data_IF_517265096320
#
_entry.id   IF_517265096320
#
_cell.length_a   1.000
_cell.length_b   1.000
_cell.length_c   1.000
_cell.angle_alpha   90.00
_cell.angle_beta   90.00
_cell.angle_gamma   90.00
#
_symmetry.space_group_name_H-M   'P 1'
#
loop_
_entity.id
_entity.type
_entity.pdbx_description
1 polymer ?
#
# COMPACT_ATOMS: atom_id res chain seq x y z
N UNK A 1 -49.12 -61.12 34.79
CA UNK A 1 -48.53 -62.74 34.24
C UNK A 1 -47.61 -61.67 32.80
N UNK A 2 -46.60 -61.39 33.55
CA UNK A 2 -45.16 -61.28 33.23
C UNK A 2 -44.82 -61.55 32.26
N UNK A 3 -43.55 -60.90 31.75
CA UNK A 3 -42.61 -61.11 31.99
C UNK A 3 -41.99 -62.41 30.89
N UNK A 4 -41.37 -62.26 29.84
CA UNK A 4 -40.31 -63.34 29.48
C UNK A 4 -39.59 -62.59 28.32
N UNK A 5 -38.14 -62.59 28.51
CA UNK A 5 -37.14 -62.55 27.46
C UNK A 5 -36.72 -61.37 26.80
N UNK A 6 -36.05 -60.28 27.29
CA UNK A 6 -34.86 -59.57 26.85
C UNK A 6 -34.56 -60.49 25.77
N UNK A 7 -33.23 -59.98 24.66
CA UNK A 7 -32.07 -60.24 23.90
C UNK A 7 -31.76 -61.01 22.73
N UNK A 8 -32.06 -60.41 21.69
CA UNK A 8 -30.96 -60.90 20.80
C UNK A 8 -30.88 -59.94 19.26
N UNK A 9 -29.49 -59.02 19.78
CA UNK A 9 -28.86 -58.22 19.34
C UNK A 9 -28.53 -58.74 17.80
N UNK A 10 -28.63 -57.57 17.28
CA UNK A 10 -28.15 -57.55 15.88
C UNK A 10 -28.26 -58.14 14.50
N UNK A 11 -28.21 -57.10 13.46
CA UNK A 11 -28.28 -56.92 11.55
C UNK A 11 -29.63 -57.27 11.71
N UNK A 12 -30.44 -56.01 11.06
CA UNK A 12 -30.42 -55.66 9.45
C UNK A 12 -30.20 -54.13 9.40
N UNK A 13 -29.16 -53.94 9.08
CA UNK A 13 -29.41 -52.71 8.23
C UNK A 13 -29.51 -53.21 6.68
N UNK A 14 -30.27 -52.30 6.05
CA UNK A 14 -29.89 -52.54 4.20
C UNK A 14 -31.16 -51.93 4.34
N UNK A 15 -31.12 -50.35 3.54
CA UNK A 15 -31.03 -49.80 1.95
C UNK A 15 -32.27 -49.04 2.21
N UNK A 16 -32.48 -47.91 2.69
CA UNK A 16 -33.20 -46.76 1.78
C UNK A 16 -31.94 -46.05 0.73
N UNK A 17 -32.46 -46.42 -0.51
CA UNK A 17 -31.92 -45.72 -1.53
C UNK A 17 -32.36 -44.09 -1.56
N UNK A 18 -31.13 -43.25 -1.18
CA UNK A 18 -31.60 -42.23 -1.34
C UNK A 18 -30.68 -42.05 -2.74
N UNK A 19 -31.58 -41.37 -3.85
CA UNK A 19 -30.75 -41.55 -4.82
C UNK A 19 -30.62 -39.91 -4.83
N UNK A 20 -29.41 -39.51 -4.74
CA UNK A 20 -28.61 -38.27 -4.75
C UNK A 20 -28.79 -38.00 -6.32
N UNK A 21 -29.66 -36.82 -6.97
CA UNK A 21 -29.51 -36.18 -7.87
C UNK A 21 -28.16 -35.44 -7.88
N UNK A 22 -27.27 -36.40 -9.06
CA UNK A 22 -26.01 -35.22 -9.19
C UNK A 22 -26.72 -34.66 -9.98
N UNK A 23 -27.10 -33.17 -8.95
CA UNK A 23 -26.79 -31.84 -9.50
C UNK A 23 -24.71 -31.52 -9.60
N UNK A 24 -24.45 -31.55 -10.39
CA UNK A 24 -22.77 -30.47 -10.30
C UNK A 24 -22.80 -29.70 -9.34
N UNK A 25 -23.02 -30.14 -8.02
CA UNK A 25 -22.78 -28.70 -6.94
C UNK A 25 -21.35 -28.65 -6.99
N UNK A 26 -21.32 -26.97 -6.97
CA UNK A 26 -20.25 -26.24 -6.88
C UNK A 26 -20.41 -26.64 -5.31
N UNK A 27 -19.28 -27.76 -4.53
CA UNK A 27 -18.98 -27.66 -3.23
C UNK A 27 -18.32 -26.15 -2.88
N UNK A 28 -19.00 -25.59 -2.08
CA UNK A 28 -18.72 -24.24 -1.30
C UNK A 28 -17.07 -24.07 -0.96
N UNK A 29 -16.61 -23.04 -1.74
CA UNK A 29 -15.22 -22.97 -1.94
C UNK A 29 -14.22 -22.51 -0.63
N UNK A 30 -15.01 -22.18 0.63
CA UNK A 30 -14.62 -21.47 1.62
C UNK A 30 -14.11 -20.02 1.53
N UNK A 31 -13.83 -19.32 0.82
CA UNK A 31 -13.10 -18.20 0.93
C UNK A 31 -13.42 -17.26 1.42
N UNK A 32 -12.48 -16.82 2.38
CA UNK A 32 -12.19 -15.60 3.33
C UNK A 32 -11.35 -14.79 2.49
N UNK A 33 -12.16 -13.62 2.70
CA UNK A 33 -11.72 -12.28 1.71
C UNK A 33 -11.19 -11.21 2.82
N UNK A 34 -10.20 -10.78 2.52
CA UNK A 34 -9.00 -9.75 3.54
C UNK A 34 -8.88 -9.08 2.77
N UNK A 35 -9.13 -7.62 2.47
CA UNK A 35 -9.31 -6.24 1.79
C UNK A 35 -8.07 -5.48 2.82
N UNK A 36 -7.30 -5.46 1.84
CA UNK A 36 -6.10 -4.47 2.82
C UNK A 36 -6.80 -2.98 2.75
N UNK A 37 -7.40 -2.38 3.82
CA UNK A 37 -8.14 -1.17 3.69
C UNK A 37 -7.64 0.21 4.68
N UNK A 38 -7.72 1.22 4.53
CA UNK A 38 -7.56 2.53 5.44
C UNK A 38 -9.13 3.39 5.72
N UNK A 39 -8.41 3.45 6.80
CA UNK A 39 -9.92 4.60 7.27
C UNK A 39 -10.37 6.03 6.26
N UNK A 40 -9.61 6.43 5.84
CA UNK A 40 -9.97 7.73 4.78
C UNK A 40 -10.95 7.55 3.88
N UNK A 41 -11.68 8.13 3.19
CA UNK A 41 -13.02 7.91 2.80
C UNK A 41 -12.83 7.54 1.28
N UNK A 42 -11.81 7.99 0.82
CA UNK A 42 -11.28 7.23 -0.58
C UNK A 42 -11.45 5.93 -0.72
N UNK A 43 -10.72 5.13 0.12
CA UNK A 43 -10.46 3.92 0.86
C UNK A 43 -11.32 2.70 1.09
N UNK A 44 -11.97 3.17 2.31
CA UNK A 44 -13.32 3.01 3.17
C UNK A 44 -14.46 3.24 1.90
N UNK A 45 -14.92 4.03 1.21
CA UNK A 45 -15.53 3.86 -0.32
C UNK A 45 -15.72 2.73 -1.05
N UNK A 46 -13.93 2.11 -1.62
CA UNK A 46 -13.86 1.55 -2.56
C UNK A 46 -13.99 0.34 -2.27
N UNK A 47 -13.57 -0.41 -0.48
CA UNK A 47 -13.56 -1.27 0.20
C UNK A 47 -15.24 -1.56 0.14
N UNK A 48 -15.90 -0.59 0.16
CA UNK A 48 -17.47 -1.00 0.54
C UNK A 48 -17.78 -1.52 -0.55
N UNK A 49 -17.63 -0.74 -2.22
CA UNK A 49 -18.33 -1.24 -3.27
C UNK A 49 -17.25 -2.68 -4.02
N UNK A 50 -16.09 -2.86 -3.23
CA UNK A 50 -15.70 -4.35 -3.49
C UNK A 50 -16.74 -5.30 -2.54
N UNK A 51 -16.43 -5.20 -1.20
CA UNK A 51 -17.20 -6.10 -0.62
C UNK A 51 -18.84 -6.13 -1.22
N UNK A 52 -19.63 -4.99 -1.45
CA UNK A 52 -20.71 -5.27 -1.82
C UNK A 52 -20.96 -6.10 -3.18
N UNK A 53 -19.74 -6.12 -4.02
CA UNK A 53 -19.80 -6.54 -5.69
C UNK A 53 -19.43 -8.07 -5.44
N UNK A 54 -19.17 -8.64 -3.67
CA UNK A 54 -18.38 -9.81 -3.67
C UNK A 54 -19.71 -10.31 -3.43
N UNK A 55 -20.31 -9.74 -1.91
CA UNK A 55 -21.62 -10.41 -1.65
C UNK A 55 -23.12 -10.66 -3.04
N UNK A 56 -23.24 -9.41 -4.02
CA UNK A 56 -24.21 -9.51 -4.79
C UNK A 56 -23.58 -10.57 -5.99
N UNK A 57 -22.37 -10.89 -6.05
CA UNK A 57 -21.68 -12.13 -7.16
C UNK A 57 -21.84 -13.69 -6.90
N UNK A 58 -21.94 -13.46 -5.40
CA UNK A 58 -22.37 -14.78 -4.56
C UNK A 58 -23.77 -14.92 -4.36
N UNK A 59 -24.71 -14.20 -4.37
CA UNK A 59 -25.82 -14.08 -4.40
C UNK A 59 -26.53 -14.87 -6.06
N UNK A 60 -25.68 -14.24 -6.96
CA UNK A 60 -26.11 -14.25 -8.30
C UNK A 60 -25.59 -15.60 -8.77
N UNK A 61 -24.47 -16.37 -8.29
CA UNK A 61 -24.14 -17.72 -8.38
C UNK A 61 -24.45 -18.75 -7.19
N UNK A 62 -25.50 -18.18 -6.70
CA UNK A 62 -26.30 -19.36 -5.46
C UNK A 62 -24.92 -19.56 -4.35
N UNK A 63 -24.17 -18.69 -4.55
CA UNK A 63 -23.23 -19.66 -3.17
C UNK A 63 -23.72 -18.83 -1.73
N UNK A 64 -23.36 -19.62 -0.76
CA UNK A 64 -22.92 -18.92 0.31
C UNK A 64 -22.65 -17.39 0.97
N UNK A 65 -22.84 -16.95 1.89
CA UNK A 65 -22.40 -15.16 2.29
C UNK A 65 -21.36 -15.45 2.22
N UNK A 66 -20.67 -14.51 1.75
CA UNK A 66 -18.91 -14.62 1.64
C UNK A 66 -18.36 -13.90 3.23
N UNK A 67 -17.44 -14.50 3.05
CA UNK A 67 -16.83 -13.55 4.87
C UNK A 67 -15.74 -12.46 3.96
N UNK A 68 -16.30 -11.63 4.31
CA UNK A 68 -15.24 -10.39 3.59
C UNK A 68 -14.92 -9.38 4.55
N UNK A 69 -13.87 -9.24 5.14
CA UNK A 69 -12.96 -8.50 6.32
C UNK A 69 -12.47 -7.36 5.32
N UNK A 70 -12.68 -6.11 6.10
CA UNK A 70 -12.10 -4.89 5.49
C UNK A 70 -11.32 -4.47 7.16
N UNK A 71 -9.63 -4.32 6.80
CA UNK A 71 -9.15 -3.95 7.62
C UNK A 71 -8.78 -2.83 8.57
N UNK A 72 -9.41 -1.81 8.06
CA UNK A 72 -9.74 -0.32 8.65
C UNK A 72 -11.05 -0.70 9.66
N UNK A 73 -12.27 -1.38 9.74
CA UNK A 73 -13.28 -1.89 10.30
C UNK A 73 -13.19 -2.91 10.88
N UNK A 74 -12.46 -3.71 10.59
CA UNK A 74 -12.60 -5.04 11.39
C UNK A 74 -11.32 -4.96 12.76
N UNK A 75 -10.64 -4.50 12.30
CA UNK A 75 -9.10 -4.62 12.91
C UNK A 75 -8.46 -3.00 13.13
N UNK A 76 -9.08 -2.24 13.47
CA UNK A 76 -8.93 -0.70 13.48
C UNK A 76 -7.15 -0.32 14.65
N UNK A 77 -7.56 -1.34 15.57
CA UNK A 77 -6.50 -1.36 16.88
C UNK A 77 -5.19 -2.19 16.40
N UNK A 78 -4.98 -3.29 15.60
CA UNK A 78 -4.09 -3.75 14.68
C UNK A 78 -3.52 -2.92 13.95
N UNK A 79 -2.10 -2.64 15.18
CA UNK A 79 -0.88 -2.00 14.51
C UNK A 79 -0.42 -3.12 13.34
N UNK A 80 -0.05 -2.43 12.43
CA UNK A 80 1.02 -3.26 10.99
C UNK A 80 -0.18 -3.79 10.38
N UNK A 81 -1.29 -4.35 10.23
CA UNK A 81 -2.45 -4.32 9.41
C UNK A 81 -2.35 -4.92 8.14
N UNK A 82 -1.88 -3.68 7.94
CA UNK A 82 -1.58 -3.38 6.09
C UNK A 82 -0.01 -4.29 6.05
N UNK A 83 0.88 -4.87 6.75
CA UNK A 83 1.63 -5.88 6.71
C UNK A 83 1.63 -7.63 6.15
N UNK A 84 -0.03 -7.59 6.79
CA UNK A 84 -0.40 -8.88 6.58
C UNK A 84 0.00 -9.80 7.94
N UNK A 85 1.50 -9.55 8.44
CA UNK A 85 2.00 -10.60 9.37
C UNK A 85 1.03 -10.71 10.65
N UNK A 86 0.11 -9.29 11.05
CA UNK A 86 -0.55 -9.24 12.49
C UNK A 86 -1.76 -9.82 12.22
N UNK A 87 -2.23 -10.71 10.80
CA UNK A 87 -3.06 -10.87 10.73
C UNK A 87 -3.24 -12.53 10.77
N UNK A 88 -1.86 -13.27 10.31
CA UNK A 88 -2.66 -15.04 10.54
C UNK A 88 -3.02 -15.26 11.23
N UNK A 89 -2.17 -14.94 12.68
CA UNK A 89 -2.80 -15.93 13.62
C UNK A 89 -4.16 -15.41 13.72
N UNK A 90 -4.51 -14.36 13.77
CA UNK A 90 -5.90 -13.88 13.32
C UNK A 90 -7.23 -14.66 12.90
N UNK A 91 -6.67 -14.81 11.25
CA UNK A 91 -7.15 -15.78 10.77
C UNK A 91 -7.31 -16.85 10.58
N UNK A 92 -6.07 -17.13 11.52
CA UNK A 92 -6.40 -19.09 11.19
C UNK A 92 -7.51 -19.41 12.63
N UNK A 93 -7.11 -18.12 13.96
CA UNK A 93 -8.05 -18.21 15.10
C UNK A 93 -9.71 -18.32 14.71
N UNK A 94 -9.92 -17.62 13.91
CA UNK A 94 -11.18 -16.96 13.17
C UNK A 94 -11.73 -18.41 12.10
N UNK A 95 -10.88 -18.80 11.74
CA UNK A 95 -11.20 -19.44 10.38
C UNK A 95 -10.92 -20.98 10.22
N UNK A 96 -10.82 -21.52 11.46
CA UNK A 96 -10.03 -22.78 11.74
C UNK A 96 -10.76 -24.48 11.09
N UNK A 97 -12.42 -23.88 10.72
CA UNK A 97 -13.28 -24.42 10.42
C UNK A 97 -13.86 -24.65 9.20
N UNK A 98 -14.12 -23.44 8.97
CA UNK A 98 -14.30 -23.09 7.37
C UNK A 98 -13.82 -22.28 6.96
N UNK A 99 -12.48 -21.82 7.23
CA UNK A 99 -11.34 -20.87 6.22
C UNK A 99 -10.95 -22.42 5.11
N UNK A 100 -10.67 -22.58 3.89
CA UNK A 100 -10.34 -23.13 3.32
C UNK A 100 -9.35 -22.46 2.14
N UNK A 101 -9.64 -21.23 1.84
CA UNK A 101 -8.77 -20.17 0.97
C UNK A 101 -8.63 -18.79 1.66
N UNK A 102 -8.04 -18.28 1.66
CA UNK A 102 -7.76 -16.89 2.22
C UNK A 102 -7.05 -15.79 1.02
N UNK A 103 -8.42 -15.08 0.34
CA UNK A 103 -8.08 -13.95 -0.27
C UNK A 103 -7.57 -12.67 -0.13
N UNK A 104 -6.26 -12.31 -0.79
CA UNK A 104 -6.04 -10.88 0.22
C UNK A 104 -5.99 -10.40 -0.94
N UNK A 105 -6.56 -8.95 -0.92
CA UNK A 105 -6.22 -8.13 -1.69
C UNK A 105 -6.06 -6.48 -1.25
N UNK A 106 -6.41 -5.08 -2.28
CA UNK A 106 -6.25 -3.95 -1.78
C UNK A 106 -7.55 -3.51 -2.38
N UNK A 107 -8.19 -2.51 -1.89
CA UNK A 107 -9.71 -1.72 -1.96
C UNK A 107 -9.97 -1.44 -3.54
N UNK A 108 -8.73 -1.09 -4.56
CA UNK A 108 -8.81 -0.69 -5.70
C UNK A 108 -8.92 -2.23 -6.43
N UNK A 109 -8.96 -3.40 -6.02
CA UNK A 109 -9.41 -4.53 -6.97
C UNK A 109 -10.11 -4.83 -7.09
N UNK A 110 -11.04 -5.30 -8.43
CA UNK A 110 -12.22 -6.02 -9.11
C UNK A 110 -11.74 -7.23 -9.12
N UNK A 111 -12.84 -8.25 -9.25
CA UNK A 111 -12.94 -9.89 -9.22
C UNK A 111 -14.36 -9.95 -9.77
N UNK A 112 -14.09 -11.02 -10.71
CA UNK A 112 -15.11 -12.26 -10.91
C UNK A 112 -15.32 -13.39 -10.68
N UNK A 113 -15.95 -13.29 -8.88
CA UNK A 113 -15.96 -14.34 -8.56
C UNK A 113 -16.23 -15.86 -8.74
N UNK A 114 -17.30 -16.02 -10.01
CA UNK A 114 -17.44 -16.95 -10.48
C UNK A 114 -15.97 -17.36 -11.22
N UNK A 115 -15.61 -16.74 -11.90
CA UNK A 115 -13.84 -17.43 -12.31
C UNK A 115 -13.03 -17.58 -11.38
N UNK A 116 -12.80 -17.14 -9.77
CA UNK A 116 -12.07 -16.91 -8.40
C UNK A 116 -12.20 -18.46 -8.32
N UNK A 117 -13.64 -18.88 -8.18
CA UNK A 117 -14.27 -19.76 -7.82
C UNK A 117 -13.90 -21.30 -8.51
N UNK A 118 -13.95 -21.00 -9.88
CA UNK A 118 -13.67 -22.15 -11.07
C UNK A 118 -11.82 -22.08 -11.17
N UNK A 119 -11.22 -21.02 -10.55
CA UNK A 119 -9.73 -21.17 -10.63
C UNK A 119 -9.40 -21.91 -9.28
N UNK A 120 -10.32 -21.74 -8.27
CA UNK A 120 -9.55 -22.12 -7.09
C UNK A 120 -9.80 -23.86 -7.06
N UNK A 121 -11.24 -24.41 -7.22
CA UNK A 121 -11.50 -25.94 -7.45
C UNK A 121 -10.39 -26.78 -8.34
N UNK A 122 -9.72 -25.69 -9.14
CA UNK A 122 -8.57 -26.76 -9.30
C UNK A 122 -7.28 -27.08 -9.02
N UNK A 123 -6.95 -26.46 -7.43
CA UNK A 123 -6.51 -26.59 -6.62
C UNK A 123 -7.09 -27.13 -5.24
N UNK A 124 -6.37 -28.17 -4.60
CA UNK A 124 -6.67 -28.58 -3.25
C UNK A 124 -6.34 -27.98 -2.24
N UNK A 125 -7.25 -27.41 -1.72
CA UNK A 125 -7.04 -26.79 -0.27
C UNK A 125 -6.43 -27.35 0.50
N UNK A 126 -6.19 -28.05 1.05
CA UNK A 126 -5.34 -28.69 2.13
C UNK A 126 -3.84 -29.26 1.71
N UNK A 127 -3.51 -28.82 0.46
CA UNK A 127 -2.44 -28.82 -0.23
C UNK A 127 -1.66 -27.04 0.24
N UNK A 128 -0.50 -27.22 0.19
CA UNK A 128 -0.05 -25.89 0.69
C UNK A 128 -0.22 -24.97 -1.10
N UNK A 129 -0.41 -23.87 -0.59
CA UNK A 129 -0.50 -23.42 -2.19
C UNK A 129 -0.64 -21.34 -1.89
N UNK A 130 0.31 -20.84 -2.54
CA UNK A 130 0.55 -19.61 -2.54
C UNK A 130 0.26 -18.61 -3.73
N UNK A 131 -0.79 -18.32 -4.38
CA UNK A 131 -1.14 -18.59 -5.70
C UNK A 131 -1.32 -16.24 -5.49
N UNK A 132 -0.92 -16.35 -7.18
CA UNK A 132 -1.41 -14.75 -7.35
C UNK A 132 -0.41 -14.46 -9.09
N UNK A 133 -0.20 -13.19 -8.89
CA UNK A 133 0.29 -12.33 -10.13
C UNK A 133 1.71 -12.22 -9.85
N UNK A 134 2.69 -13.04 -10.58
CA UNK A 134 4.10 -12.92 -10.06
C UNK A 134 4.62 -11.68 -10.59
N UNK A 135 5.58 -10.86 -9.66
CA UNK A 135 6.33 -9.50 -9.96
C UNK A 135 7.99 -10.03 -9.72
N UNK A 136 8.61 -9.47 -10.59
CA UNK A 136 10.21 -10.27 -10.52
C UNK A 136 10.93 -8.81 -10.41
N UNK A 137 11.66 -8.67 -9.78
CA UNK A 137 12.91 -7.55 -9.99
C UNK A 137 14.14 -8.10 -11.13
N UNK A 138 14.18 -7.08 -12.24
CA UNK A 138 15.02 -7.75 -13.21
C UNK A 138 16.51 -7.15 -12.73
N UNK A 139 16.45 -6.52 -11.72
CA UNK A 139 17.71 -5.93 -11.37
C UNK A 139 18.18 -6.08 -10.11
N UNK A 140 18.96 -5.80 -9.46
CA UNK A 140 19.26 -5.70 -7.89
C UNK A 140 19.15 -4.17 -7.47
N UNK A 141 17.80 -4.03 -6.91
CA UNK A 141 17.03 -2.78 -6.06
C UNK A 141 17.32 -2.55 -4.63
N UNK A 142 17.37 -1.58 -4.74
CA UNK A 142 17.51 -0.79 -2.92
C UNK A 142 16.50 -0.98 -2.19
N UNK A 143 15.18 -1.12 -2.34
CA UNK A 143 13.80 -1.38 -1.72
C UNK A 143 14.13 -2.92 -1.19
N UNK A 144 14.65 -4.18 -2.01
CA UNK A 144 14.78 -5.51 -1.68
C UNK A 144 16.02 -5.93 -1.09
N UNK A 145 16.75 -4.66 -0.72
CA UNK A 145 18.03 -4.98 0.19
C UNK A 145 19.89 -5.33 -1.14
N UNK A 146 19.54 -4.78 -2.56
CA UNK A 146 20.37 -5.67 -2.84
C UNK A 146 20.25 -7.34 -3.43
N UNK A 147 19.25 -8.34 -3.09
CA UNK A 147 18.90 -9.21 -3.36
C UNK A 147 19.58 -9.61 -4.80
N UNK A 148 19.37 -10.77 -5.10
CA UNK A 148 19.89 -11.31 -6.68
C UNK A 148 18.65 -10.86 -7.12
N UNK A 149 18.96 -10.30 -8.65
CA UNK A 149 17.74 -10.46 -9.93
C UNK A 149 17.25 -11.70 -10.03
N UNK A 150 15.96 -11.85 -10.43
CA UNK A 150 15.37 -12.81 -10.27
C UNK A 150 15.35 -13.81 -9.22
N UNK A 151 15.55 -13.61 -8.28
CA UNK A 151 15.86 -14.83 -6.65
C UNK A 151 14.27 -15.46 -6.33
N UNK A 152 13.48 -14.18 -6.36
CA UNK A 152 12.39 -14.13 -5.69
C UNK A 152 11.25 -13.86 -6.78
N UNK A 153 10.09 -14.88 -6.72
CA UNK A 153 8.71 -13.86 -7.28
C UNK A 153 7.80 -13.11 -6.16
N UNK A 154 7.39 -12.70 -6.26
CA UNK A 154 6.45 -11.93 -5.12
C UNK A 154 5.09 -10.99 -5.91
N UNK A 155 4.02 -11.53 -4.96
CA UNK A 155 2.50 -11.20 -5.57
C UNK A 155 2.64 -9.84 -6.12
N UNK A 156 1.74 -9.46 -6.86
CA UNK A 156 0.92 -8.32 -7.17
C UNK A 156 0.04 -7.85 -6.19
N UNK A 157 -0.01 -7.52 -4.96
CA UNK A 157 -1.30 -7.87 -4.26
C UNK A 157 -2.99 -6.93 -4.42
N UNK A 158 -2.34 -6.01 -5.72
CA UNK A 158 -3.01 -4.89 -5.79
C UNK A 158 -4.01 -5.83 -7.09
N UNK A 159 -3.57 -7.10 -7.73
CA UNK A 159 -4.28 -7.92 -8.30
C UNK A 159 -4.85 -9.36 -7.73
N UNK A 160 -4.36 -9.07 -6.01
CA UNK A 160 -4.59 -10.31 -5.35
C UNK A 160 -4.14 -11.40 -5.07
N UNK A 161 -3.44 -12.19 -3.95
CA UNK A 161 -3.20 -13.02 -3.90
C UNK A 161 -4.14 -14.27 -3.32
N UNK A 162 -3.69 -15.59 -2.77
CA UNK A 162 -4.64 -16.05 -2.09
C UNK A 162 -2.96 -17.31 -1.60
N UNK A 163 -4.03 -17.58 -0.52
CA UNK A 163 -2.79 -18.91 0.56
C UNK A 163 -4.13 -20.01 0.65
N UNK A 164 -3.76 -20.84 0.26
CA UNK A 164 -4.45 -22.28 0.64
C UNK A 164 -4.55 -22.35 3.01
N UNK A 165 -5.16 -22.92 3.56
CA UNK A 165 -5.63 -23.00 4.99
C UNK A 165 -4.18 -23.75 5.57
N UNK A 166 -3.56 -24.75 4.70
CA UNK A 166 -2.55 -25.70 5.32
C UNK A 166 -1.11 -24.15 5.07
N UNK A 167 -1.06 -23.36 4.07
CA UNK A 167 -0.27 -22.24 3.10
C UNK A 167 -0.40 -21.30 4.53
N UNK A 168 -1.46 -21.02 5.20
CA UNK A 168 -1.73 -20.05 6.14
C UNK A 168 -1.45 -20.50 7.24
N UNK A 169 -1.90 -21.92 8.08
CA UNK A 169 -1.32 -22.40 9.23
C UNK A 169 -0.11 -22.43 9.63
N UNK A 170 0.51 -23.14 8.19
CA UNK A 170 2.25 -22.78 8.59
C UNK A 170 2.47 -21.28 8.72
N UNK A 171 2.32 -20.63 8.04
CA UNK A 171 2.92 -18.70 7.95
C UNK A 171 2.14 -18.34 9.43
N UNK A 172 1.09 -18.42 9.93
CA UNK A 172 1.28 -18.22 11.24
C UNK A 172 2.26 -18.96 12.52
N UNK A 173 2.01 -20.13 12.19
CA UNK A 173 2.67 -20.73 12.92
C UNK A 173 4.08 -20.44 13.00
N UNK A 174 5.22 -20.24 11.52
CA UNK A 174 6.35 -19.71 11.54
C UNK A 174 6.26 -18.52 12.25
N UNK A 175 5.23 -17.55 11.55
CA UNK A 175 5.19 -16.09 12.65
C UNK A 175 5.66 -15.80 13.83
N UNK A 176 4.48 -16.77 14.77
CA UNK A 176 4.15 -16.70 15.87
C UNK A 176 5.63 -17.14 16.72
N UNK A 177 6.69 -17.81 16.10
CA UNK A 177 8.02 -18.33 16.37
C UNK A 177 9.18 -17.51 16.19
N UNK A 178 8.91 -16.22 14.73
CA UNK A 178 9.42 -15.15 14.67
C UNK A 178 10.21 -14.21 15.33
N UNK A 179 11.59 -13.90 15.43
CA UNK A 179 12.10 -12.65 15.93
C UNK A 179 11.34 -11.54 15.60
N UNK A 180 12.07 -9.94 16.33
CA UNK A 180 11.02 -9.49 15.84
C UNK A 180 11.97 -8.32 14.23
N UNK A 181 10.72 -8.11 13.74
CA UNK A 181 10.83 -7.42 12.24
C UNK A 181 10.52 -6.11 12.40
N UNK A 182 12.02 -5.45 12.43
CA UNK A 182 12.22 -3.86 12.58
C UNK A 182 11.91 -2.90 11.32
N UNK A 183 11.73 -3.51 10.20
CA UNK A 183 11.71 -2.27 8.80
C UNK A 183 10.07 -3.12 8.36
N UNK A 184 9.11 -2.30 7.71
CA UNK A 184 8.55 -2.35 6.54
C UNK A 184 8.29 -1.85 5.64
N UNK A 185 8.90 -2.42 4.32
CA UNK A 185 9.53 -1.03 3.17
C UNK A 185 8.52 -1.79 2.12
N UNK A 186 8.58 -3.28 1.72
CA UNK A 186 7.64 -3.68 0.82
C UNK A 186 6.77 -5.27 1.25
N UNK A 187 5.62 -4.65 1.88
CA UNK A 187 4.79 -5.55 1.97
C UNK A 187 4.90 -7.45 1.33
N UNK A 188 4.89 -6.87 -0.01
CA UNK A 188 4.82 -8.03 -0.65
C UNK A 188 5.65 -8.76 -1.00
N UNK A 189 6.97 -8.25 -1.24
CA UNK A 189 7.95 -8.80 -1.25
C UNK A 189 8.85 -9.33 0.08
N UNK A 190 8.43 -8.76 1.20
CA UNK A 190 8.54 -9.29 2.42
C UNK A 190 7.40 -10.45 2.90
N UNK A 191 6.51 -10.30 2.61
CA UNK A 191 6.02 -11.67 3.01
C UNK A 191 6.23 -12.82 2.04
N UNK A 192 6.51 -12.64 0.63
CA UNK A 192 6.81 -13.98 -0.18
C UNK A 192 8.08 -14.31 0.44
N UNK A 193 9.13 -13.26 0.51
CA UNK A 193 10.20 -13.93 1.39
C UNK A 193 10.44 -14.57 2.62
N UNK A 194 9.43 -14.39 3.63
CA UNK A 194 8.91 -15.31 4.63
C UNK A 194 8.22 -16.22 4.62
N UNK A 195 7.31 -16.07 3.48
CA UNK A 195 6.44 -17.74 3.05
C UNK A 195 7.42 -18.45 2.60
N UNK A 196 8.95 -18.12 1.90
CA UNK A 196 9.93 -18.80 1.32
C UNK A 196 10.71 -19.61 2.22
N UNK A 197 10.76 -19.40 3.29
CA UNK A 197 11.75 -19.50 4.12
C UNK A 197 11.62 -21.09 4.46
N UNK A 198 12.36 -22.08 5.34
CA UNK A 198 12.00 -22.81 5.74
C UNK A 198 11.06 -23.64 6.83
N UNK A 199 11.18 -22.56 7.55
CA UNK A 199 10.04 -22.56 8.87
C UNK A 199 8.54 -22.47 8.23
N UNK A 200 8.22 -21.91 7.34
CA UNK A 200 6.90 -21.96 6.69
C UNK A 200 6.87 -23.19 5.37
N UNK A 201 7.79 -23.39 5.33
CA UNK A 201 7.96 -24.88 4.63
C UNK A 201 7.86 -24.22 2.68
N UNK A 202 9.22 -23.17 2.83
CA UNK A 202 9.57 -23.23 1.43
C UNK A 202 8.48 -22.90 0.29
N UNK A 203 7.49 -22.26 1.05
CA UNK A 203 6.55 -21.79 0.28
C UNK A 203 6.70 -20.82 -0.84
N UNK A 204 6.99 -20.98 -2.27
CA UNK A 204 7.44 -20.11 -3.02
C UNK A 204 6.03 -19.43 -4.24
N UNK A 205 5.78 -18.26 -4.73
CA UNK A 205 4.59 -18.06 -5.57
C UNK A 205 4.25 -18.89 -6.46
N UNK A 206 3.15 -19.81 -6.70
CA UNK A 206 3.19 -20.07 -8.28
C UNK A 206 2.49 -18.87 -8.61
N UNK A 207 3.11 -18.32 -10.03
CA UNK A 207 2.51 -17.64 -11.42
C UNK A 207 0.80 -17.71 -11.51
N UNK A 208 -0.02 -17.19 -11.37
CA UNK A 208 -1.35 -17.48 -12.10
C UNK A 208 -1.58 -16.17 -13.22
N UNK A 209 -1.54 -16.55 -14.33
CA UNK A 209 -1.57 -14.97 -15.34
C UNK A 209 -3.52 -14.49 -15.20
N UNK A 210 -4.07 -15.41 -14.63
CA UNK A 210 -5.27 -14.92 -14.81
C UNK A 210 -6.08 -13.89 -13.68
N UNK A 211 -4.58 -13.47 -12.48
CA UNK A 211 -4.49 -12.29 -11.95
C UNK A 211 -4.33 -11.27 -12.52
N UNK A 212 -4.60 -10.37 -13.21
CA UNK A 212 -4.61 -9.34 -13.93
C UNK A 212 -3.77 -8.22 -13.21
N UNK A 213 -2.71 -7.41 -13.69
CA UNK A 213 -2.57 -6.17 -12.90
C UNK A 213 -3.27 -5.08 -13.83
N UNK A 214 -4.14 -4.98 -15.25
CA UNK A 214 -4.93 -4.48 -15.52
C UNK A 214 -6.06 -4.77 -16.25
N UNK A 215 -7.51 -4.46 -16.34
CA UNK A 215 -8.40 -5.16 -17.37
C UNK A 215 -7.86 -4.98 -18.84
N UNK A 216 -7.37 -5.97 -19.72
CA UNK A 216 -7.59 -5.84 -20.71
C UNK A 216 -8.60 -7.08 -21.61
N UNK A 217 -9.13 -6.13 -22.76
CA UNK A 217 -9.96 -6.75 -23.85
C UNK A 217 -9.75 -8.22 -24.19
N UNK A 218 -10.11 -9.02 -23.91
CA UNK A 218 -9.88 -10.45 -24.59
C UNK A 218 -9.14 -11.45 -23.59
N UNK A 219 -8.82 -10.98 -22.52
CA UNK A 219 -8.14 -11.72 -21.44
C UNK A 219 -8.96 -11.88 -20.29
N UNK A 220 -9.20 -13.52 -20.25
CA UNK A 220 -9.80 -14.04 -18.73
C UNK A 220 -9.50 -14.00 -17.51
N UNK A 221 -9.31 -12.67 -16.92
CA UNK A 221 -8.75 -11.91 -16.09
C UNK A 221 -10.40 -12.56 -14.83
N UNK A 222 -9.68 -13.26 -13.60
CA UNK A 222 -10.12 -13.45 -12.48
C UNK A 222 -10.18 -12.09 -11.22
N UNK A 223 -9.40 -11.40 -11.47
CA UNK A 223 -8.65 -10.17 -10.80
C UNK A 223 -8.17 -9.20 -11.66
N UNK A 224 -8.24 -8.39 -11.25
CA UNK A 224 -7.41 -6.80 -12.01
C UNK A 224 -7.86 -5.52 -11.09
N UNK A 225 -6.52 -4.89 -11.45
CA UNK A 225 -6.80 -3.14 -10.14
C UNK A 225 -7.41 -2.45 -11.24
N UNK A 226 -8.23 -1.87 -10.36
CA UNK A 226 -9.21 -1.38 -11.37
C UNK A 226 -8.40 0.58 -11.28
N UNK A 227 -7.58 1.11 -10.44
CA UNK A 227 -7.13 2.38 -10.36
C UNK A 227 -5.50 2.48 -10.83
N UNK A 228 -5.80 3.01 -11.92
CA UNK A 228 -4.13 3.53 -11.96
C UNK A 228 -3.93 4.68 -11.33
N UNK A 229 -4.53 5.95 -11.22
CA UNK A 229 -4.34 6.87 -10.38
C UNK A 229 -5.94 7.08 -9.63
N UNK A 230 -6.58 7.52 -8.55
CA UNK A 230 -7.43 8.18 -8.06
C UNK A 230 -7.92 9.33 -8.61
N UNK A 231 -8.89 9.73 -9.71
CA UNK A 231 -9.18 10.84 -10.15
C UNK A 231 -10.74 10.96 -9.70
N UNK A 232 -11.18 12.02 -8.70
CA UNK A 232 -12.14 12.26 -7.88
C UNK A 232 -12.98 13.94 -9.09
N UNK A 233 -12.87 13.29 -10.14
CA UNK A 233 -13.41 14.55 -11.17
C UNK A 233 -13.12 16.11 -10.94
N UNK A 234 -12.54 16.36 -9.68
CA UNK A 234 -12.16 17.89 -9.08
C UNK A 234 -10.70 17.84 -8.78
N UNK A 235 -9.83 18.44 -9.17
CA UNK A 235 -8.50 18.45 -9.13
C UNK A 235 -8.69 19.81 -7.93
N UNK A 236 -7.86 19.36 -7.05
CA UNK A 236 -7.46 20.67 -6.05
C UNK A 236 -6.96 21.71 -6.69
N UNK A 237 -7.19 23.22 -6.29
CA UNK A 237 -6.58 24.28 -7.20
C UNK A 237 -5.22 24.37 -7.07
N UNK A 238 -4.42 24.60 -7.58
CA UNK A 238 -2.96 24.76 -7.55
C UNK A 238 -2.54 26.07 -6.69
N UNK A 239 -3.13 27.13 -6.20
CA UNK A 239 -3.53 28.11 -5.16
C UNK A 239 -3.40 27.54 -3.89
N UNK A 240 -3.96 26.21 -3.91
CA UNK A 240 -4.48 25.75 -2.29
C UNK A 240 -3.36 24.76 -1.98
N UNK A 241 -2.09 24.39 -2.67
CA UNK A 241 -0.89 23.77 -2.41
C UNK A 241 0.03 24.66 -2.43
N UNK A 242 1.00 24.40 -0.89
CA UNK A 242 2.28 24.93 -0.83
C UNK A 242 3.00 23.80 -1.29
N UNK A 243 4.41 23.86 -2.31
CA UNK A 243 5.29 22.79 -1.81
C UNK A 243 6.57 23.46 -1.41
N UNK A 244 6.72 22.75 -0.24
CA UNK A 244 8.42 23.01 0.70
C UNK A 244 9.30 22.42 0.26
N UNK A 245 10.37 22.62 0.02
CA UNK A 245 11.57 21.83 -1.07
C UNK A 245 12.30 21.92 0.68
N UNK A 246 13.26 21.38 0.38
CA UNK A 246 14.24 20.94 1.69
C UNK A 246 15.16 20.82 0.60
N UNK A 247 15.94 21.82 0.81
CA UNK A 247 17.75 21.47 0.57
C UNK A 247 19.09 21.94 1.01
N UNK A 248 19.81 22.27 0.58
CA UNK A 248 21.42 22.92 0.96
C UNK A 248 22.26 23.73 -0.35
N UNK A 249 22.97 24.11 0.75
CA UNK A 249 23.98 25.43 -0.14
C UNK A 249 24.49 24.72 -1.15
N UNK A 250 24.85 22.87 -0.64
CA UNK A 250 25.65 22.23 -1.22
C UNK A 250 24.78 21.69 -2.83
N UNK A 251 23.63 21.93 -2.50
CA UNK A 251 22.71 21.24 -3.56
C UNK A 251 22.52 22.14 -4.17
N UNK A 252 22.63 23.97 -4.22
CA UNK A 252 22.18 24.69 -5.01
C UNK A 252 22.32 24.76 -6.65
N UNK A 253 23.67 23.97 -7.05
CA UNK A 253 24.02 24.63 -8.17
C UNK A 253 23.44 23.21 -9.34
N UNK A 254 23.51 21.41 -8.29
CA UNK A 254 23.29 20.66 -8.78
C UNK A 254 21.85 20.29 -8.71
N UNK A 255 21.05 20.10 -7.35
CA UNK A 255 19.75 19.22 -8.05
C UNK A 255 18.70 21.20 -7.99
N UNK A 256 18.88 21.77 -7.41
CA UNK A 256 17.85 23.01 -7.21
C UNK A 256 17.71 23.26 -8.87
N UNK A 257 18.69 23.00 -9.54
CA UNK A 257 18.03 23.76 -11.05
C UNK A 257 17.46 22.96 -11.89
N UNK A 258 17.59 21.53 -11.81
CA UNK A 258 16.86 19.98 -12.18
C UNK A 258 15.60 19.93 -11.53
N UNK A 259 14.98 20.69 -10.61
CA UNK A 259 13.82 20.97 -9.37
C UNK A 259 13.07 21.55 -10.57
N UNK A 260 13.90 22.69 -10.74
CA UNK A 260 13.48 24.30 -11.28
C UNK A 260 13.26 23.73 -12.77
N UNK A 261 13.67 22.92 -13.73
CA UNK A 261 13.32 22.42 -15.00
C UNK A 261 12.75 21.53 -15.35
N UNK A 262 12.05 20.85 -14.03
CA UNK A 262 11.23 19.65 -14.43
C UNK A 262 9.52 20.19 -13.58
N UNK A 263 9.54 19.70 -12.51
CA UNK A 263 8.31 20.27 -11.85
C UNK A 263 7.95 21.30 -11.21
N UNK A 264 9.11 21.92 -11.16
CA UNK A 264 8.65 22.98 -9.80
C UNK A 264 8.11 24.34 -10.84
N UNK A 265 8.24 24.24 -12.39
CA UNK A 265 7.14 25.07 -12.73
C UNK A 265 5.94 25.15 -12.87
N UNK A 266 5.27 24.03 -12.65
CA UNK A 266 4.32 23.32 -12.89
C UNK A 266 2.95 23.59 -11.13
N UNK A 267 4.29 24.07 -10.59
CA UNK A 267 3.63 24.34 -8.93
C UNK A 267 3.23 25.98 -9.10
N UNK A 268 1.90 26.50 -8.56
CA UNK A 268 2.09 27.27 -8.59
C UNK A 268 2.27 28.40 -7.05
N UNK A 269 2.76 27.22 -6.10
CA UNK A 269 3.34 27.73 -4.87
C UNK A 269 4.84 27.01 -4.54
N UNK A 270 5.79 27.48 -4.92
CA UNK A 270 7.07 26.06 -3.90
C UNK A 270 7.94 27.60 -3.38
N UNK A 271 8.81 27.20 -2.48
CA UNK A 271 9.50 27.68 -1.78
C UNK A 271 10.49 26.71 -1.26
N UNK A 272 11.33 27.20 -1.68
CA UNK A 272 12.84 26.23 -1.52
C UNK A 272 13.36 26.73 -0.38
N UNK A 273 13.45 25.69 1.11
CA UNK A 273 14.39 25.91 2.53
C UNK A 273 15.58 25.81 2.30
N UNK A 274 16.48 26.03 2.83
CA UNK A 274 18.10 26.35 3.14
C UNK A 274 18.60 26.52 3.82
N UNK A 275 19.58 26.30 4.13
CA UNK A 275 21.12 26.61 5.26
C UNK A 275 21.38 27.69 4.96
N UNK A 276 21.13 28.52 4.13
CA UNK A 276 21.77 29.81 3.38
C UNK A 276 20.60 30.19 2.36
N UNK A 277 20.59 31.65 2.33
CA UNK A 277 20.03 32.29 1.72
C UNK A 277 20.84 32.71 0.49
N UNK A 278 20.02 32.45 -1.11
CA UNK A 278 20.81 32.42 -2.20
C UNK A 278 19.56 33.35 -3.59
N UNK A 279 19.80 34.37 -3.75
CA UNK A 279 18.74 35.31 -4.65
C UNK A 279 18.98 34.80 -5.98
N UNK A 280 20.10 33.77 -6.51
CA UNK A 280 19.55 33.61 -7.58
C UNK A 280 18.86 32.12 -7.88
N UNK A 281 18.25 31.83 -6.47
CA UNK A 281 17.62 30.77 -6.60
C UNK A 281 16.66 31.27 -5.02
N UNK A 282 16.00 31.60 -5.49
CA UNK A 282 15.06 32.56 -3.90
C UNK A 282 15.13 31.10 -2.96
N UNK A 283 16.23 31.06 -2.06
CA UNK A 283 15.66 30.55 -0.63
C UNK A 283 15.28 31.06 0.54
N UNK A 284 14.58 30.06 1.22
CA UNK A 284 14.26 30.44 2.64
C UNK A 284 15.35 30.29 3.60
N UNK A 285 15.71 31.10 4.91
CA UNK A 285 16.24 29.92 5.93
C UNK A 285 15.75 30.18 6.98
N UNK A 286 15.71 29.09 7.98
CA UNK A 286 14.64 28.66 9.31
C UNK A 286 15.70 28.49 10.12
N UNK A 287 16.89 29.49 9.76
CA UNK A 287 17.96 29.22 10.87
C UNK A 287 18.44 27.71 11.38
N UNK A 288 18.16 26.96 10.57
CA UNK A 288 18.99 25.60 11.12
C UNK A 288 20.18 25.50 10.01
N UNK A 289 21.26 24.77 10.59
CA UNK A 289 22.44 24.43 9.89
C UNK A 289 21.93 23.09 8.99
N UNK A 290 22.91 22.92 8.04
CA UNK A 290 23.33 21.81 7.15
C UNK A 290 24.00 20.39 8.16
N UNK A 291 22.94 19.18 8.01
CA UNK A 291 23.14 17.63 8.45
C UNK A 291 23.55 17.07 7.74
N UNK A 292 24.15 15.81 8.17
CA UNK A 292 24.47 14.70 7.12
C UNK A 292 23.47 13.52 6.98
N UNK A 293 22.50 13.25 8.20
CA UNK A 293 21.97 12.04 8.65
C UNK A 293 20.72 12.15 8.06
N UNK A 294 20.21 13.03 8.89
CA UNK A 294 18.54 13.14 9.28
C UNK A 294 18.60 14.87 8.82
N UNK A 295 16.94 15.30 9.05
CA UNK A 295 16.86 16.81 8.35
C UNK A 295 15.65 17.13 9.42
N UNK A 296 15.47 16.21 10.93
CA UNK A 296 14.67 16.69 12.15
C UNK A 296 14.30 18.00 12.23
N UNK A 297 15.28 18.91 12.69
CA UNK A 297 15.17 20.07 13.00
C UNK A 297 14.54 21.25 11.88
N UNK A 298 14.92 20.95 10.47
CA UNK A 298 15.18 21.73 9.46
C UNK A 298 13.55 21.26 9.17
N UNK A 299 13.23 20.39 9.17
CA UNK A 299 12.09 19.91 9.17
C UNK A 299 10.66 20.56 10.15
N UNK A 300 11.04 20.56 10.99
CA UNK A 300 10.04 20.90 11.96
C UNK A 300 10.29 22.21 11.98
N UNK A 301 11.53 23.22 12.46
CA UNK A 301 11.27 24.75 11.88
C UNK A 301 10.97 25.11 10.38
N UNK A 302 11.06 24.19 9.35
CA UNK A 302 10.04 24.46 8.22
C UNK A 302 8.22 24.78 8.14
N UNK A 303 7.95 23.24 9.39
CA UNK A 303 6.62 23.15 9.24
C UNK A 303 6.18 24.54 10.14
N UNK A 304 6.78 24.99 11.40
CA UNK A 304 6.83 26.00 12.12
C UNK A 304 6.33 27.37 11.23
N UNK A 305 7.72 27.81 9.99
CA UNK A 305 7.63 28.85 9.72
C UNK A 305 6.35 29.22 8.50
N UNK A 306 6.04 28.01 7.99
CA UNK A 306 4.61 28.12 6.96
C UNK A 306 3.53 28.14 7.75
N UNK A 307 3.76 28.26 9.21
CA UNK A 307 2.08 28.46 9.73
C UNK A 307 2.27 29.81 10.13
N UNK A 308 3.68 30.39 10.86
CA UNK A 308 4.10 31.56 11.21
C UNK A 308 4.10 32.58 10.64
N UNK A 309 4.16 32.59 9.29
CA UNK A 309 4.29 33.32 8.15
C UNK A 309 3.08 33.54 7.16
N UNK A 310 2.05 32.30 7.86
CA UNK A 310 0.87 32.60 6.92
C UNK A 310 0.94 31.85 5.45
N UNK A 311 1.59 31.03 5.09
CA UNK A 311 2.30 30.56 3.71
C UNK A 311 0.85 29.20 4.00
N UNK A 312 0.09 28.86 4.83
CA UNK A 312 -0.31 28.12 4.98
C UNK A 312 -1.72 29.11 5.68
N UNK A 313 -2.70 29.45 4.70
CA UNK A 313 -4.21 29.92 5.17
C UNK A 313 -5.57 29.41 4.95
N UNK A 314 -6.20 30.33 4.41
CA UNK A 314 -7.69 29.70 4.07
C UNK A 314 -7.85 28.83 2.77
N UNK A 315 -6.93 29.67 1.97
CA UNK A 315 -6.65 29.39 0.79
C UNK A 315 -5.71 28.38 0.43
N UNK A 316 -4.65 28.54 1.08
CA UNK A 316 -3.38 27.60 0.78
C UNK A 316 -3.83 26.54 2.24
N UNK A 317 -4.36 25.43 1.39
CA UNK A 317 -4.71 24.40 2.75
C UNK A 317 -3.93 22.73 2.75
N UNK A 318 -2.81 22.93 1.93
CA UNK A 318 -2.22 21.57 1.54
C UNK A 318 -0.81 22.28 1.56
N UNK A 319 0.22 21.53 2.24
CA UNK A 319 1.53 21.30 2.12
C UNK A 319 2.15 19.94 1.70
N UNK A 320 3.18 20.30 0.97
CA UNK A 320 3.61 18.96 0.26
C UNK A 320 5.16 19.39 0.74
N UNK A 321 5.46 18.31 1.72
CA UNK A 321 7.39 18.49 1.87
C UNK A 321 7.72 17.16 0.98
N UNK A 322 8.95 18.16 0.19
CA UNK A 322 9.77 17.32 -0.48
C UNK A 322 11.17 17.76 -0.47
N UNK A 323 12.45 16.47 -0.90
CA UNK A 323 13.82 16.86 -0.70
C UNK A 323 14.37 17.33 -2.06
N UNK A 324 15.18 18.04 -2.50
CA UNK A 324 15.85 18.61 -3.54
C UNK A 324 16.29 16.99 -4.89
N UNK A 325 16.02 16.27 -4.41
CA UNK A 325 15.90 15.10 -5.02
C UNK A 325 15.13 14.28 -5.32
N UNK A 326 13.94 14.69 -5.03
CA UNK A 326 12.50 14.07 -5.93
C UNK A 326 11.80 14.95 -6.83
N UNK A 327 11.41 14.15 -7.81
CA UNK A 327 10.88 14.29 -8.74
C UNK A 327 9.25 14.37 -8.27
N UNK A 328 8.43 14.94 -9.23
CA UNK A 328 6.62 14.97 -8.61
C UNK A 328 5.93 15.01 -10.12
N UNK A 329 4.67 14.72 -9.74
CA UNK A 329 3.92 14.87 -10.93
C UNK A 329 2.67 15.91 -10.21
N UNK A 330 3.35 17.42 -10.72
CA UNK A 330 1.87 18.37 -9.40
C UNK A 330 0.41 17.94 -10.02
N UNK A 331 0.38 17.89 -11.86
CA UNK A 331 -1.12 17.77 -12.41
C UNK A 331 -1.59 16.43 -11.75
N UNK A 332 -1.09 14.90 -11.44
CA UNK A 332 -1.10 14.19 -10.64
C UNK A 332 -1.87 14.40 -9.43
N UNK A 333 -1.06 15.05 -8.82
CA UNK A 333 -0.99 15.19 -7.18
C UNK A 333 -2.03 16.20 -6.88
N UNK A 334 -2.41 17.19 -7.89
CA UNK A 334 -4.03 17.94 -7.29
C UNK A 334 -5.07 17.09 -8.14
N UNK A 335 -5.02 16.02 -8.90
CA UNK A 335 -6.05 15.48 -9.48
C UNK A 335 -6.51 14.34 -7.84
N UNK A 336 -5.02 13.74 -7.38
CA UNK A 336 -5.49 13.04 -5.92
C UNK A 336 -5.46 13.53 -4.85
N UNK A 337 -5.37 15.12 -4.94
CA UNK A 337 -6.15 15.50 -3.64
C UNK A 337 -7.01 16.00 -3.71
N UNK A 338 -7.43 16.44 -4.87
CA UNK A 338 -9.13 16.31 -4.94
C UNK A 338 -9.93 15.49 -4.64
N UNK A 339 -9.57 14.35 -4.23
CA UNK A 339 -10.41 12.89 -3.64
C UNK A 339 -10.56 13.16 -1.85
N UNK A 340 -10.18 13.95 -1.77
CA UNK A 340 -9.86 14.62 -0.20
C UNK A 340 -10.25 15.83 0.62
N UNK A 341 -10.87 16.21 1.18
CA UNK A 341 -11.08 16.77 1.75
C UNK A 341 -10.04 18.06 3.09
N UNK A 342 -10.00 18.90 2.70
CA UNK A 342 -8.49 19.27 2.91
C UNK A 342 -8.97 20.13 4.33
N UNK A 343 -9.89 20.10 5.30
CA UNK A 343 -10.46 20.12 6.40
C UNK A 343 -10.20 19.40 7.51
N UNK A 344 -9.84 17.96 6.83
CA UNK A 344 -9.61 16.72 7.50
C UNK A 344 -8.44 17.02 7.99
N UNK A 345 -7.73 16.15 9.18
CA UNK A 345 -6.28 15.64 9.61
C UNK A 345 -5.16 14.45 8.99
N UNK A 346 -5.01 14.95 7.51
CA UNK A 346 -4.49 13.92 6.15
C UNK A 346 -2.55 14.18 6.65
N UNK A 347 -2.36 12.91 6.98
CA UNK A 347 -1.24 12.89 6.65
C UNK A 347 -0.42 11.52 5.45
N UNK A 348 -0.31 11.73 4.31
CA UNK A 348 -0.61 10.72 3.01
C UNK A 348 0.98 11.18 2.04
N UNK A 349 0.86 9.72 1.50
CA UNK A 349 2.53 9.27 1.19
C UNK A 349 3.02 8.28 1.03
N UNK A 350 4.03 7.54 0.41
CA UNK A 350 4.53 6.02 0.85
C UNK A 350 4.73 5.85 2.04
N UNK A 351 4.39 4.77 3.06
CA UNK A 351 3.93 4.69 4.05
C UNK A 351 5.17 3.41 4.50
N UNK A 352 6.30 3.54 5.07
CA UNK A 352 7.02 2.30 5.36
C UNK A 352 6.28 2.11 7.53
N UNK A 353 7.30 1.07 8.13
CA UNK A 353 6.59 0.51 9.22
C UNK A 353 7.61 0.29 10.05
N UNK A 354 8.00 0.99 11.00
CA UNK A 354 9.11 0.50 12.41
C UNK A 354 8.37 -0.59 13.54
N UNK A 355 8.98 -1.81 13.22
CA UNK A 355 8.32 -2.41 14.24
C UNK A 355 6.53 -3.04 14.07
N UNK A 356 6.19 -2.22 12.90
CA UNK A 356 4.87 -2.59 12.41
C UNK A 356 4.12 -3.75 12.19
N UNK A 357 4.92 -4.72 11.34
CA UNK A 357 4.65 -6.39 11.18
C UNK A 357 4.60 -7.06 12.71
N UNK A 358 5.40 -6.13 14.03
CA UNK A 358 5.30 -7.04 15.06
C UNK A 358 4.49 -6.30 15.98
N UNK A 359 3.79 -5.37 15.79
CA UNK A 359 2.61 -4.31 16.45
C UNK A 359 3.18 -3.88 17.41
N UNK A 360 4.36 -3.69 17.46
CA UNK A 360 5.26 -2.94 18.56
C UNK A 360 5.72 -1.57 18.36
N UNK A 361 5.54 -1.14 17.09
CA UNK A 361 5.97 0.56 16.79
C UNK A 361 5.38 0.86 16.18
N UNK A 362 5.62 2.00 15.05
CA UNK A 362 4.51 2.93 14.62
C UNK A 362 4.52 2.47 12.94
N UNK A 363 3.41 3.41 12.12
CA UNK A 363 3.90 3.96 10.43
C UNK A 363 4.63 5.22 10.44
N UNK A 364 5.66 5.35 9.22
CA UNK A 364 5.64 6.99 9.03
C UNK A 364 5.84 6.82 7.46
N UNK A 365 5.53 8.47 7.04
CA UNK A 365 5.30 8.37 5.72
C UNK A 365 7.49 8.79 5.35
N UNK A 366 7.73 8.00 4.11
CA UNK A 366 8.56 8.50 3.87
C UNK A 366 9.68 10.09 2.94
N UNK A 367 10.40 10.52 3.58
CA UNK A 367 10.46 11.62 3.65
C UNK A 367 11.14 12.40 1.54
N UNK A 368 11.83 11.22 1.24
CA UNK A 368 12.02 11.19 -0.08
C UNK A 368 10.66 10.70 -1.30
N UNK A 369 9.95 10.19 -0.95
CA UNK A 369 8.64 9.99 -1.68
C UNK A 369 8.05 11.38 -1.74
N UNK A 370 7.80 12.25 -0.77
CA UNK A 370 7.22 13.61 -0.75
C UNK A 370 6.43 13.21 0.44
N UNK A 371 5.86 14.03 1.48
CA UNK A 371 4.53 13.85 2.45
C UNK A 371 4.03 14.96 2.13
N UNK A 372 2.60 14.59 2.27
CA UNK A 372 1.56 15.93 1.88
C UNK A 372 0.65 15.37 3.28
N UNK A 373 0.63 17.08 3.70
CA UNK A 373 0.09 17.16 4.99
C UNK A 373 -1.28 18.58 4.77
N UNK A 374 -2.43 18.20 5.40
CA UNK A 374 -3.17 19.55 5.79
C UNK A 374 -2.97 20.50 6.19
N UNK A 375 -3.29 21.67 6.46
CA UNK A 375 -2.65 22.25 7.24
C UNK A 375 -3.43 22.72 8.25
N UNK A 376 -4.29 22.01 8.68
CA UNK A 376 -5.06 21.58 9.87
C UNK A 376 -3.77 20.02 10.38
N UNK A 377 -3.00 19.25 10.06
CA UNK A 377 -2.25 18.24 10.53
C UNK A 377 -0.73 18.61 10.66
N UNK A 378 -1.01 20.10 9.68
CA UNK A 378 1.23 20.93 10.36
C UNK A 378 0.68 21.61 11.83
N UNK A 379 -0.57 22.23 11.91
CA UNK A 379 -1.44 22.47 13.07
C UNK A 379 -0.66 21.90 14.52
N UNK A 380 -1.51 20.55 14.02
CA UNK A 380 -1.43 19.57 14.94
C UNK A 380 -0.18 19.30 15.34
N UNK A 381 0.45 18.94 14.22
CA UNK A 381 2.12 18.88 15.10
C UNK A 381 2.95 19.55 15.56
N UNK A 382 3.21 20.94 15.01
CA UNK A 382 3.38 22.41 15.69
C UNK A 382 3.00 22.45 17.19
N UNK A 383 1.27 22.21 17.79
CA UNK A 383 1.01 22.40 18.65
C UNK A 383 1.11 21.31 19.79
N UNK A 384 1.61 20.02 19.42
CA UNK A 384 1.71 18.53 20.21
C UNK A 384 2.95 19.15 20.96
N UNK A 385 3.83 19.71 20.96
CA UNK A 385 5.45 19.42 21.80
C UNK A 385 6.11 18.33 20.81
N UNK A 386 5.81 18.09 19.99
CA UNK A 386 6.93 17.41 19.52
C UNK A 386 7.92 17.76 18.85
N UNK A 387 9.33 16.90 19.21
CA UNK A 387 10.31 17.47 19.34
C UNK A 387 11.29 16.87 18.98
N UNK A 388 12.44 16.92 18.44
CA UNK A 388 13.17 16.01 17.66
C UNK A 388 14.42 15.58 18.77
N UNK A 389 14.54 14.19 18.88
CA UNK A 389 15.98 13.83 19.62
C UNK A 389 17.00 14.39 19.77
N UNK A 390 17.48 14.83 18.44
CA UNK A 390 18.55 15.43 17.98
C UNK A 390 18.06 16.07 16.33
N UNK A 391 19.10 17.45 16.17
CA UNK A 391 18.82 17.78 14.79
C UNK A 391 19.17 17.06 13.66
N UNK A 392 20.09 15.73 13.52
CA UNK A 392 19.95 15.06 12.39
C UNK A 392 19.07 13.77 12.91
N UNK A 393 18.20 13.87 13.71
CA UNK A 393 17.33 12.58 13.51
C UNK A 393 16.21 12.31 12.43
N UNK A 394 16.04 11.36 12.10
CA UNK A 394 15.08 11.21 10.67
C UNK A 394 13.66 11.66 10.91
N UNK A 395 13.78 12.84 10.04
CA UNK A 395 12.58 13.14 9.96
C UNK A 395 11.37 12.46 9.87
N UNK A 396 10.64 11.59 8.79
CA UNK A 396 10.18 10.83 8.62
C UNK A 396 9.36 10.17 9.66
N UNK A 397 10.62 9.22 10.20
CA UNK A 397 10.04 8.45 11.70
C UNK A 397 9.67 9.58 12.40
N UNK A 398 10.42 10.41 12.82
CA UNK A 398 9.74 11.15 14.09
C UNK A 398 8.53 11.88 13.70
N UNK A 399 8.94 12.25 12.64
CA UNK A 399 6.68 12.54 12.73
C UNK A 399 6.01 11.57 12.30
N UNK A 400 6.11 10.10 11.90
CA UNK A 400 5.56 9.36 12.18
C UNK A 400 5.06 8.73 13.80
N UNK A 401 6.07 8.88 14.38
CA UNK A 401 6.24 8.45 15.68
C UNK A 401 4.85 9.93 16.34
N UNK A 402 5.11 10.99 15.69
CA UNK A 402 4.70 12.26 16.35
C UNK A 402 2.61 12.04 15.85
N UNK A 403 2.78 11.75 14.59
CA UNK A 403 1.37 11.73 13.96
C UNK A 403 0.56 10.48 15.05
N UNK A 404 1.24 9.06 15.34
CA UNK A 404 0.87 8.28 15.89
C UNK A 404 0.24 8.48 17.38
N UNK A 405 1.35 9.34 17.79
CA UNK A 405 0.63 9.82 19.51
C UNK A 405 -0.74 11.23 19.48
N UNK A 406 -0.59 11.83 18.28
CA UNK A 406 -1.95 12.51 17.82
C UNK A 406 -3.26 11.55 17.78
N UNK A 407 -2.72 10.36 17.16
CA UNK A 407 -4.13 9.52 17.08
C UNK A 407 -4.32 9.95 15.25
N UNK A 408 -3.51 10.68 14.29
CA UNK A 408 -3.43 10.76 12.98
C UNK A 408 -3.26 9.79 12.43
N UNK A 409 -4.20 8.91 11.60
CA UNK A 409 -3.89 8.03 10.80
C UNK A 409 -2.78 8.16 9.57
N UNK A 410 -2.27 7.67 9.12
CA UNK A 410 -1.75 7.86 7.60
C UNK A 410 -2.16 7.27 6.81
N UNK A 411 -2.20 7.39 5.90
CA UNK A 411 -3.07 7.40 4.67
C UNK A 411 -1.52 7.05 3.45
N UNK A 412 -1.41 6.18 2.90
CA UNK A 412 -0.90 5.38 2.28
C UNK A 412 -1.79 5.50 0.74
N UNK A 413 -0.70 5.74 -0.32
CA UNK A 413 -0.74 5.60 -2.12
C UNK A 413 0.73 4.86 -2.45
N UNK A 414 0.05 3.96 -3.35
CA UNK A 414 1.36 3.16 -4.01
C UNK A 414 1.67 4.12 -5.32
N UNK A 415 1.67 4.98 -5.57
CA UNK A 415 1.62 6.19 -6.12
C UNK A 415 3.01 6.98 -6.04
N UNK A 416 3.53 7.25 -4.67
CA UNK A 416 4.63 7.76 -3.87
C UNK A 416 5.61 6.74 -4.17
N UNK A 417 6.68 7.07 -4.20
CA UNK A 417 7.95 6.32 -4.87
C UNK A 417 9.27 6.54 -3.81
N UNK A 418 9.71 6.69 -2.90
CA UNK A 418 10.99 6.64 -2.07
C UNK A 418 11.87 6.10 -2.96
N UNK A 419 12.23 4.86 -3.69
CA UNK A 419 12.95 4.70 -4.81
C UNK A 419 13.01 4.73 -6.57
N UNK A 420 14.03 4.82 -7.28
CA UNK A 420 13.75 5.30 -8.39
C UNK A 420 12.99 4.08 -9.49
N UNK A 421 12.39 4.60 -10.43
CA UNK A 421 11.36 3.44 -10.91
C UNK A 421 12.26 2.20 -11.40
N UNK A 422 13.83 2.43 -11.47
CA UNK A 422 14.14 0.82 -12.21
C UNK A 422 14.03 0.20 -10.39
N UNK A 423 14.02 0.85 -9.39
CA UNK A 423 13.95 0.09 -8.33
C UNK A 423 12.87 -0.84 -7.86
N UNK A 424 12.07 -0.75 -8.59
CA UNK A 424 10.05 -1.07 -8.84
C UNK A 424 10.53 -2.10 -10.17
N UNK A 425 9.20 -3.25 -9.66
CA UNK A 425 9.40 -4.37 -10.70
C UNK A 425 8.42 -3.50 -12.42
N UNK A 426 9.27 -3.50 -13.43
CA UNK A 426 8.34 -2.95 -14.38
C UNK A 426 6.83 -3.25 -14.58
N UNK A 427 6.61 -4.45 -14.64
CA UNK A 427 5.30 -4.75 -14.21
C UNK A 427 4.26 -4.26 -13.63
N UNK A 428 4.97 -3.95 -12.08
CA UNK A 428 4.11 -2.93 -11.61
C UNK A 428 3.84 -1.39 -11.52
N UNK A 429 4.74 -1.48 -12.02
CA UNK A 429 4.92 -0.04 -12.99
C UNK A 429 3.96 0.82 -13.73
N UNK A 430 3.88 -0.70 -14.86
CA UNK A 430 3.48 -0.36 -16.26
C UNK A 430 1.56 -0.56 -16.70
N UNK A 431 1.22 -0.17 -14.99
CA UNK A 431 -0.09 -0.31 -14.78
C UNK A 431 -0.73 0.96 -13.70
N UNK A 432 0.50 2.04 -13.40
CA UNK A 432 0.51 2.85 -11.92
C UNK A 432 0.75 3.37 -13.13
N UNK A 433 -0.09 5.12 -12.88
CA UNK A 433 0.34 6.53 -12.68
C UNK A 433 1.05 7.21 -11.85
N UNK A 434 2.44 7.06 -11.59
CA UNK A 434 3.10 7.58 -10.59
C UNK A 434 3.11 8.94 -9.88
N UNK A 435 3.01 9.39 -8.76
CA UNK A 435 2.89 11.16 -8.64
C UNK A 435 4.67 11.18 -8.41
N UNK A 436 5.31 10.43 -7.69
CA UNK A 436 6.69 10.93 -7.06
C UNK A 436 7.89 9.51 -7.24
N UNK A 437 8.87 9.70 -7.74
CA UNK A 437 10.15 9.06 -7.51
C UNK A 437 11.32 10.13 -6.86
N UNK A 438 12.31 8.99 -6.37
CA UNK A 438 13.30 9.42 -5.69
C UNK A 438 14.69 8.43 -5.70
N UNK A 439 15.87 9.06 -5.91
CA UNK A 439 16.44 10.06 -5.74
C UNK A 439 17.07 10.45 -7.35
N UNK A 440 17.90 11.28 -7.24
CA UNK A 440 18.87 11.52 -8.18
C UNK A 440 20.39 11.08 -8.55
N UNK A 441 19.76 9.73 -8.52
CA UNK A 441 21.22 8.92 -7.89
C UNK A 441 21.21 7.35 -9.39
N UNK A 442 22.07 7.86 -9.87
CA UNK A 442 22.83 6.60 -11.32
C UNK A 442 21.41 6.71 -12.28
N UNK A 443 20.88 7.95 -12.17
CA UNK A 443 19.20 8.37 -13.07
C UNK A 443 19.93 9.69 -13.81
N UNK A 444 19.11 9.75 -15.05
CA UNK A 444 18.77 11.39 -15.42
C UNK A 444 17.45 11.54 -14.53
N UNK A 445 17.23 13.03 -14.32
CA UNK A 445 16.33 13.01 -13.37
C UNK A 445 15.30 13.87 -14.81
N UNK A 446 15.83 14.75 -15.70
CA UNK A 446 15.05 15.09 -16.65
C UNK A 446 14.08 14.49 -17.44
N UNK A 447 15.06 13.29 -17.69
CA UNK A 447 14.54 12.15 -19.00
C UNK A 447 13.60 10.95 -17.99
N UNK A 448 14.24 11.27 -16.54
CA UNK A 448 12.84 9.70 -15.64
C UNK A 448 11.62 10.89 -15.34
N UNK A 449 11.81 12.36 -15.53
CA UNK A 449 10.61 13.09 -15.42
C UNK A 449 9.81 12.68 -16.70
N UNK A 450 9.95 13.18 -17.60
CA UNK A 450 9.70 13.36 -18.89
C UNK A 450 9.18 11.71 -19.31
N UNK A 451 9.47 11.07 -18.63
CA UNK A 451 9.19 9.57 -19.11
C UNK A 451 7.93 9.10 -18.49
N UNK A 452 8.10 9.17 -16.88
CA UNK A 452 7.21 8.97 -16.01
C UNK A 452 6.29 9.58 -15.30
N UNK A 453 6.41 11.08 -15.37
CA UNK A 453 5.96 11.95 -14.72
C UNK A 453 4.98 13.46 -15.27
N UNK A 454 6.09 13.90 -16.52
CA UNK A 454 5.37 14.86 -17.43
C UNK A 454 4.09 14.20 -18.33
N UNK A 455 3.11 14.40 -17.73
CA UNK A 455 1.76 14.27 -18.08
C UNK A 455 1.46 15.87 -18.68
N UNK A 456 1.66 15.88 -19.79
CA UNK A 456 0.96 17.50 -20.44
C UNK A 456 -0.07 17.29 -21.21
N UNK A 457 -0.50 18.23 -21.34
CA UNK A 457 -2.13 17.90 -21.21
C UNK A 457 -2.67 17.11 -22.43
N UNK A 458 -1.94 16.37 -23.39
CA UNK A 458 -2.21 15.32 -24.16
C UNK A 458 -1.91 14.13 -24.34
N UNK A 459 -1.34 13.78 -23.19
CA UNK A 459 -0.45 12.72 -23.10
C UNK A 459 -1.08 11.26 -22.43
N UNK A 460 -2.20 11.19 -22.57
CA UNK A 460 -2.78 9.69 -22.06
C UNK A 460 -2.31 8.28 -22.27
N UNK A 461 -0.82 8.16 -23.23
CA UNK A 461 -1.06 6.90 -24.05
C UNK A 461 0.13 6.60 -23.78
N UNK A 462 1.18 7.18 -22.72
CA UNK A 462 2.60 7.03 -23.03
C UNK A 462 3.13 5.81 -22.28
N UNK A 463 2.42 4.98 -21.58
CA UNK A 463 2.49 3.69 -20.90
C UNK A 463 2.18 2.58 -21.41
N UNK A 464 1.89 2.87 -22.92
CA UNK A 464 1.99 1.08 -23.76
C UNK A 464 3.13 0.83 -24.45
N UNK A 465 4.25 1.24 -24.16
CA UNK A 465 5.31 0.87 -25.14
C UNK A 465 6.83 0.43 -23.34
N UNK A 466 6.01 -0.61 -22.60
CA UNK A 466 6.85 -0.89 -21.21
C UNK A 466 6.23 -2.73 -21.78
#
# INVERSE_FOLDING_TARGET
METFMKHLFCLWALTISHAASHQDGFEEPGIVFVVLTQENSLSAGAARFLSQSIHQQAAALSLGDPIVYLTHKHWPDVLGSWTIFPLLERLLEAHRDDGRWFFFCEDSTQLDLGRLVKLLNKYNCTDDHFLGHALWDLESTIIHHFDDPMSLAYPAISAGMVLSSSALNRAATAWAQTASHEFSIDRQYEFAKFLGTPECGALLLEDVPSFCLKQEKGRSCVTWSARQTPSCGHPAPGDAVLVAVKTCSQFHKERVPLVKATWAKDAEQVVFFSDVEDADIPTVTVGVSNVKRGHCAKTMAILKHVLSNGLLDTRTRWLVVADDDTLLSIPRLLDFLGCFNADDEIALGERYGFGSASGRGYDYLTGGSGMVFTKRTVERIVQSGCSCPSDDSPDDMLLGACLQRLGIPLTHSPLFHQARPDDYSSALLSHQRPISFHKFWMMDPIETYRRWLNDGPSNGSQHDEL
#
